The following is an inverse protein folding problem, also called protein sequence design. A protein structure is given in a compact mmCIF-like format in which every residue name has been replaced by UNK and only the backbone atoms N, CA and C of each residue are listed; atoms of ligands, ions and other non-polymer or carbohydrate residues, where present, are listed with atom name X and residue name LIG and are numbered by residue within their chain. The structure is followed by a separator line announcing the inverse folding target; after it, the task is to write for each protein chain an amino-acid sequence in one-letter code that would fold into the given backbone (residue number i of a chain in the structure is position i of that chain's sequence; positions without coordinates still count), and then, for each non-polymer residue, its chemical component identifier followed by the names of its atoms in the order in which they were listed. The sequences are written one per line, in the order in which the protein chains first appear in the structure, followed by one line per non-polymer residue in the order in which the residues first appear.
data_IF_778188609902
#
_entry.id   IF_778188609902
#
_cell.length_a   1.000
_cell.length_b   1.000
_cell.length_c   1.000
_cell.angle_alpha   90.00
_cell.angle_beta   90.00
_cell.angle_gamma   90.00
#
_symmetry.space_group_name_H-M   'P 1'
#
loop_
_entity.id
_entity.type
_entity.pdbx_description
1 polymer ?
#
# COMPACT_ATOMS: atom_id res chain seq x y z
N UNK A 1 3.93 1.48 6.59
CA UNK A 1 4.61 1.46 5.09
C UNK A 1 5.31 3.06 5.77
N UNK A 2 6.24 3.42 4.39
CA UNK A 2 7.02 4.77 4.65
C UNK A 2 6.65 5.41 3.21
N UNK A 3 6.37 6.66 3.04
CA UNK A 3 6.91 7.45 2.58
C UNK A 3 8.17 8.19 2.45
N UNK A 4 8.91 7.87 1.58
CA UNK A 4 10.18 8.92 1.27
C UNK A 4 10.19 10.02 0.79
N UNK A 5 9.42 10.73 0.31
CA UNK A 5 9.21 11.78 -0.13
C UNK A 5 8.85 12.89 0.59
N UNK A 6 7.36 12.52 1.95
CA UNK A 6 7.10 13.58 2.84
C UNK A 6 7.10 13.02 4.33
N UNK A 7 7.87 11.72 4.42
CA UNK A 7 8.04 10.99 5.44
C UNK A 7 6.79 10.35 6.29
N UNK A 8 6.04 10.15 5.84
CA UNK A 8 4.41 9.45 5.98
C UNK A 8 5.44 8.53 7.08
N UNK A 9 4.81 7.97 7.83
CA UNK A 9 5.16 6.97 8.45
C UNK A 9 3.68 6.20 8.82
N UNK A 10 3.33 5.75 8.10
CA UNK A 10 1.54 5.39 8.38
C UNK A 10 1.27 4.16 7.70
N UNK A 11 0.10 4.06 7.73
CA UNK A 11 -0.51 2.95 6.56
C UNK A 11 -0.57 3.74 5.07
N UNK A 12 -0.03 3.42 3.84
CA UNK A 12 -0.31 3.65 2.75
C UNK A 12 -1.55 3.03 1.62
N UNK A 13 -2.61 3.71 1.48
CA UNK A 13 -4.25 3.55 1.15
C UNK A 13 -3.57 3.28 -0.57
N UNK A 14 -4.30 2.14 -0.68
CA UNK A 14 -4.47 1.49 -1.97
C UNK A 14 -5.72 1.99 -2.56
N UNK A 15 -5.74 2.97 -4.07
CA UNK A 15 -6.91 3.52 -4.54
C UNK A 15 -7.44 3.02 -5.91
N UNK A 16 -8.09 3.46 -6.27
CA UNK A 16 -8.44 2.39 -7.36
C UNK A 16 -8.23 3.42 -8.88
N UNK A 17 -7.74 3.95 -9.54
CA UNK A 17 -7.70 4.51 -10.51
C UNK A 17 -7.04 4.00 -11.84
N UNK A 18 -8.49 4.83 -13.36
CA UNK A 18 -8.21 3.61 -14.58
C UNK A 18 -8.72 2.36 -14.26
N UNK A 19 -9.32 2.00 -13.24
CA UNK A 19 -9.70 0.58 -13.43
C UNK A 19 -8.23 -0.57 -12.47
N UNK A 20 -7.65 0.47 -11.88
CA UNK A 20 -5.96 -0.32 -11.47
C UNK A 20 -5.79 0.05 -9.83
N UNK A 21 -5.77 -1.05 -9.23
CA UNK A 21 -5.14 -0.91 -8.23
C UNK A 21 -3.95 -0.48 -8.04
N UNK A 22 -3.93 0.93 -7.09
CA UNK A 22 -2.81 1.45 -6.81
C UNK A 22 -2.29 2.36 -5.30
N UNK A 23 -1.33 1.77 -4.81
CA UNK A 23 -0.33 2.47 -3.74
C UNK A 23 -0.23 4.04 -3.82
N UNK A 24 -0.82 5.07 -2.87
CA UNK A 24 -0.89 6.19 -2.74
C UNK A 24 -0.75 6.34 -1.35
N UNK A 25 0.02 7.61 -0.80
CA UNK A 25 0.35 8.41 -0.04
C UNK A 25 -0.97 9.04 0.81
N UNK A 26 -1.31 9.01 1.70
CA UNK A 26 -2.37 9.54 2.29
C UNK A 26 -2.01 11.25 1.99
N UNK A 27 -0.74 11.09 2.74
CA UNK A 27 -0.42 12.75 3.35
C UNK A 27 0.28 13.47 1.97
N UNK A 28 0.68 13.16 1.06
CA UNK A 28 1.62 13.76 -0.25
C UNK A 28 1.07 13.45 -1.55
N UNK A 29 0.23 11.96 -1.90
CA UNK A 29 0.12 11.98 -2.77
C UNK A 29 0.67 11.04 -3.76
N UNK A 30 1.81 11.06 -3.51
CA UNK A 30 3.08 9.66 -3.44
C UNK A 30 2.66 8.36 -4.61
N UNK A 31 2.94 8.10 -5.35
CA UNK A 31 2.22 7.10 -5.82
C UNK A 31 3.36 5.99 -6.50
N UNK A 32 4.80 6.86 -6.72
CA UNK A 32 6.34 6.20 -6.85
C UNK A 32 6.50 5.34 -5.97
N UNK A 33 6.40 3.92 -6.61
CA UNK A 33 7.17 2.71 -5.97
C UNK A 33 8.26 2.99 -5.62
N UNK A 34 9.45 3.51 -6.29
CA UNK A 34 11.25 3.57 -5.87
C UNK A 34 10.65 4.46 -4.58
N UNK A 35 10.26 5.45 -4.11
CA UNK A 35 10.33 6.70 -3.25
C UNK A 35 9.01 6.27 -2.28
N UNK A 36 8.72 4.60 -2.21
CA UNK A 36 7.89 4.39 -1.10
C UNK A 36 8.10 2.91 -1.08
N UNK A 37 8.02 2.34 0.56
CA UNK A 37 8.48 1.26 1.44
C UNK A 37 6.95 0.79 1.70
N UNK A 38 6.09 -0.20 1.06
CA UNK A 38 5.66 -0.88 1.65
C UNK A 38 5.43 -2.35 2.29
N UNK A 39 4.96 -2.23 3.28
CA UNK A 39 5.50 -3.85 4.27
C UNK A 39 4.08 -4.26 4.65
N UNK A 40 3.79 -5.24 3.98
CA UNK A 40 2.11 -5.80 4.61
C UNK A 40 2.43 -7.06 5.02
N UNK A 41 1.65 -7.97 5.62
CA UNK A 41 1.26 -9.14 6.58
C UNK A 41 0.31 -9.58 5.72
N UNK A 42 0.56 -10.95 4.90
CA UNK A 42 -0.17 -11.32 4.50
C UNK A 42 -0.17 -13.29 4.10
N UNK A 43 -0.68 -13.58 4.77
CA UNK A 43 -0.85 -15.35 5.09
C UNK A 43 0.11 -16.06 5.96
N UNK A 44 0.54 -15.22 7.03
CA UNK A 44 1.54 -15.21 7.94
C UNK A 44 3.17 -14.73 7.94
N UNK A 45 3.68 -14.12 7.13
CA UNK A 45 4.27 -13.42 6.16
C UNK A 45 4.81 -12.02 5.78
N UNK A 46 5.60 -11.44 6.13
CA UNK A 46 5.86 -9.96 6.25
C UNK A 46 6.19 -9.80 4.63
N UNK A 47 5.88 -9.24 3.61
CA UNK A 47 6.27 -8.64 2.53
C UNK A 47 6.35 -7.65 2.38
N UNK A 48 7.83 -7.13 1.80
CA UNK A 48 8.07 -5.65 1.56
C UNK A 48 8.08 -5.49 -0.15
N UNK A 49 7.69 -6.16 -0.91
CA UNK A 49 7.66 -5.51 -2.05
C UNK A 49 6.16 -5.60 -2.29
N UNK A 50 5.71 -4.72 -3.68
CA UNK A 50 4.82 -4.28 -4.41
C UNK A 50 3.89 -5.88 -4.75
N UNK A 51 2.97 -6.11 -4.34
CA UNK A 51 1.79 -7.02 -4.80
C UNK A 51 1.23 -7.09 -6.30
N UNK A 52 1.05 -8.21 -6.92
CA UNK A 52 -0.39 -7.68 -7.90
C UNK A 52 -1.31 -7.24 -8.05
N UNK A 53 -2.26 -7.05 -9.05
CA UNK A 53 -3.84 -6.60 -8.82
C UNK A 53 -4.19 -7.22 -8.01
N UNK A 54 -4.29 -8.57 -7.99
CA UNK A 54 -5.46 -9.31 -7.13
C UNK A 54 -4.97 -9.56 -5.59
N UNK A 55 -3.89 -9.52 -5.79
CA UNK A 55 -3.22 -9.49 -4.07
C UNK A 55 -3.60 -8.52 -3.61
N UNK A 56 -3.43 -7.36 -4.07
CA UNK A 56 -3.92 -5.93 -3.42
C UNK A 56 -5.15 -5.53 -3.57
N UNK A 57 -5.38 -6.66 -3.97
CA UNK A 57 -7.21 -6.14 -4.07
C UNK A 57 -7.51 -7.19 -2.63
N UNK A 58 -6.83 -7.99 -2.72
CA UNK A 58 -7.21 -9.21 -0.98
C UNK A 58 -6.70 -8.44 0.08
N UNK A 59 -5.71 -7.73 0.13
CA UNK A 59 -5.19 -7.26 1.02
C UNK A 59 -6.14 -5.49 1.28
N UNK A 60 -6.72 -4.82 0.43
CA UNK A 60 -7.72 -4.22 0.46
C UNK A 60 -8.49 -4.31 1.34
N UNK A 61 -9.57 -5.56 0.90
CA UNK A 61 -10.73 -5.63 1.18
C UNK A 61 -10.66 -6.61 2.69
N UNK A 62 -9.44 -6.18 3.14
CA UNK A 62 -9.21 -6.96 4.80
C UNK A 62 -10.17 -5.79 5.39
N UNK A 63 -10.55 -6.21 6.47
CA UNK A 63 -10.76 -5.36 7.83
C UNK A 63 -10.70 -5.94 8.76
N UNK A 64 -9.99 -4.86 9.38
CA UNK A 64 -9.98 -4.59 10.97
C UNK A 64 -10.89 -4.80 11.50
N UNK A 65 -10.57 -6.10 12.48
CA UNK A 65 -12.36 -6.32 13.20
C UNK A 65 -11.00 -6.13 14.67
N UNK A 66 -11.61 -4.71 15.36
CA UNK A 66 -11.35 -4.16 16.29
C UNK A 66 -12.21 -5.05 17.30
#
# INVERSE_FOLDING_TARGET
DYCQVCGWDGEIEVVEEDGKLIWKCPQCGNTDQDKMNVARRTCGYIGTQFWNQGRTQEIKDRVLHL
#
